data_IF_176660143021
#
_entry.id   IF_176660143021
#
_cell.length_a   1.000
_cell.length_b   1.000
_cell.length_c   1.000
_cell.angle_alpha   90.00
_cell.angle_beta   90.00
_cell.angle_gamma   90.00
#
_symmetry.space_group_name_H-M   'P 1'
#
loop_
_entity.id
_entity.type
_entity.pdbx_description
1 polymer ?
#
# COMPACT_ATOMS: atom_id res chain seq x y z
N UNK A 1 -9.68 14.65 20.54
CA UNK A 1 -10.62 14.03 19.34
C UNK A 1 -9.63 15.13 18.00
N UNK A 2 -8.47 14.22 17.37
CA UNK A 2 -7.75 14.96 16.53
C UNK A 2 -8.80 14.98 15.02
N UNK A 3 -9.28 16.38 14.44
CA UNK A 3 -9.94 15.81 13.23
C UNK A 3 -9.09 15.36 12.64
N UNK A 4 -10.07 14.48 11.04
CA UNK A 4 -9.22 13.68 10.25
C UNK A 4 -9.55 15.52 9.11
N UNK A 5 -8.48 15.54 8.31
CA UNK A 5 -8.36 16.35 7.10
C UNK A 5 -9.42 15.99 6.13
N UNK A 6 -9.21 14.43 5.59
CA UNK A 6 -10.03 14.17 4.58
C UNK A 6 -10.99 13.17 4.99
N UNK A 7 -12.19 12.86 4.12
CA UNK A 7 -13.18 11.50 4.30
C UNK A 7 -12.70 10.49 3.14
N UNK A 8 -12.82 9.58 3.85
CA UNK A 8 -12.60 7.95 2.39
C UNK A 8 -13.89 8.92 1.49
N UNK A 9 -14.71 8.95 1.65
CA UNK A 9 -16.20 9.34 0.86
C UNK A 9 -15.49 10.65 0.18
N UNK A 10 -15.22 11.71 0.43
CA UNK A 10 -14.81 12.89 -0.84
C UNK A 10 -14.04 12.39 -1.06
N UNK A 11 -12.73 11.96 -0.81
CA UNK A 11 -11.68 11.05 -1.87
C UNK A 11 -12.02 10.34 -2.49
N UNK A 12 -13.21 9.33 -2.44
CA UNK A 12 -13.81 8.60 -3.59
C UNK A 12 -14.36 9.17 -4.67
N UNK A 13 -15.24 10.32 -4.04
CA UNK A 13 -15.72 10.89 -5.44
C UNK A 13 -14.86 11.66 -6.04
N UNK A 14 -13.95 12.50 -5.75
CA UNK A 14 -13.08 13.45 -6.45
C UNK A 14 -12.17 12.57 -7.01
N UNK A 15 -11.55 11.21 -6.94
CA UNK A 15 -11.20 10.84 -7.61
C UNK A 15 -11.98 10.09 -8.87
N UNK A 16 -13.04 9.59 -8.37
CA UNK A 16 -14.23 9.14 -9.57
C UNK A 16 -14.24 10.32 -10.62
N UNK A 17 -14.58 11.52 -10.04
CA UNK A 17 -15.14 12.85 -10.90
C UNK A 17 -13.35 12.78 -11.88
N UNK A 18 -12.44 13.03 -11.32
CA UNK A 18 -10.86 13.46 -12.22
C UNK A 18 -10.83 12.39 -13.19
N UNK A 19 -11.08 10.86 -12.59
CA UNK A 19 -10.73 9.41 -13.61
C UNK A 19 -11.66 8.89 -14.24
N UNK A 20 -13.06 9.24 -13.89
CA UNK A 20 -14.18 8.52 -13.91
C UNK A 20 -14.09 6.69 -13.86
N UNK A 21 -13.60 6.45 -12.99
CA UNK A 21 -13.09 5.19 -12.11
C UNK A 21 -13.56 4.82 -11.01
N UNK A 22 -14.13 4.16 -10.60
CA UNK A 22 -14.35 4.12 -8.94
C UNK A 22 -13.66 3.70 -7.99
N UNK A 23 -12.52 4.65 -7.16
CA UNK A 23 -11.63 4.49 -6.48
C UNK A 23 -11.64 3.13 -5.82
N UNK A 24 -12.04 2.90 -4.71
CA UNK A 24 -12.08 1.96 -3.76
C UNK A 24 -12.22 0.54 -4.04
N UNK A 25 -13.61 0.24 -4.52
CA UNK A 25 -14.49 -0.85 -5.05
C UNK A 25 -13.36 -1.47 -6.34
N UNK A 26 -12.52 -0.68 -7.45
CA UNK A 26 -12.10 -0.86 -8.57
C UNK A 26 -10.83 -1.53 -7.96
N UNK A 27 -10.31 -0.90 -7.15
CA UNK A 27 -9.01 -1.04 -6.85
C UNK A 27 -8.42 -2.50 -5.78
N UNK A 28 -9.99 -2.83 -5.04
CA UNK A 28 -9.88 -3.81 -3.93
C UNK A 28 -10.16 -5.24 -5.03
N UNK A 29 -11.01 -4.53 -5.85
CA UNK A 29 -11.20 -5.83 -6.72
C UNK A 29 -10.21 -6.75 -8.07
N UNK A 30 -9.89 -5.62 -8.32
CA UNK A 30 -8.57 -6.08 -9.18
C UNK A 30 -6.91 -6.53 -8.28
N UNK A 31 -7.07 -5.77 -7.37
CA UNK A 31 -5.87 -6.49 -6.39
C UNK A 31 -6.36 -7.68 -5.82
N UNK A 32 -7.54 -8.30 -5.28
CA UNK A 32 -7.88 -9.28 -4.94
C UNK A 32 -7.95 -10.52 -6.66
N UNK A 33 -8.54 -10.27 -7.20
CA UNK A 33 -8.45 -10.72 -8.23
C UNK A 33 -6.86 -11.54 -9.31
N UNK A 34 -6.46 -10.24 -8.96
CA UNK A 34 -4.61 -10.68 -9.31
C UNK A 34 -4.28 -11.27 -7.88
N UNK A 35 -4.16 -11.51 -6.55
CA UNK A 35 -3.42 -11.91 -5.43
C UNK A 35 -2.83 -13.22 -5.98
N UNK A 36 -3.67 -14.07 -6.21
CA UNK A 36 -3.64 -15.75 -6.30
C UNK A 36 -2.10 -15.78 -6.88
N UNK A 37 -2.55 -14.71 -8.33
CA UNK A 37 -1.21 -15.07 -9.55
C UNK A 37 -0.34 -14.64 -9.09
N UNK A 38 -0.26 -13.44 -8.49
CA UNK A 38 1.58 -12.12 -7.89
C UNK A 38 2.07 -13.01 -6.74
N UNK A 39 1.08 -14.00 -5.82
CA UNK A 39 1.54 -14.51 -5.02
C UNK A 39 2.44 -15.73 -5.38
N UNK A 40 1.77 -16.81 -6.58
CA UNK A 40 2.79 -17.66 -7.63
C UNK A 40 3.71 -16.85 -8.10
N UNK A 41 3.99 -15.80 -8.93
CA UNK A 41 5.05 -14.80 -9.59
C UNK A 41 6.14 -14.41 -8.19
N UNK A 42 5.90 -14.73 -7.23
CA UNK A 42 6.60 -13.72 -5.57
C UNK A 42 7.02 -14.86 -5.35
N UNK A 43 6.68 -16.44 -5.09
CA UNK A 43 6.93 -17.18 -4.70
C UNK A 43 8.27 -17.71 -5.72
N UNK A 44 7.97 -17.75 -7.11
CA UNK A 44 9.57 -17.96 -7.76
C UNK A 44 10.55 -16.86 -8.07
N UNK A 45 10.49 -15.74 -7.26
CA UNK A 45 11.74 -14.94 -7.05
C UNK A 45 12.83 -15.18 -6.10
N UNK A 46 13.77 -15.22 -6.78
CA UNK A 46 15.04 -15.84 -6.31
C UNK A 46 15.96 -14.84 -4.86
N UNK A 47 16.62 -15.01 -4.90
CA UNK A 47 17.95 -13.98 -4.51
C UNK A 47 17.40 -13.59 -2.94
N UNK A 48 18.30 -12.43 -2.48
CA UNK A 48 17.68 -11.46 -1.30
C UNK A 48 16.24 -10.64 -1.54
N UNK A 49 15.66 -10.57 -2.90
CA UNK A 49 13.88 -10.52 -2.59
C UNK A 49 13.64 -11.43 -2.59
N UNK A 50 13.79 -12.46 -3.04
CA UNK A 50 13.10 -13.93 -3.07
C UNK A 50 12.91 -14.23 -1.40
N UNK A 51 13.95 -14.06 -0.79
CA UNK A 51 13.82 -14.29 0.98
C UNK A 51 13.02 -13.41 1.46
N UNK A 52 13.09 -11.85 1.45
CA UNK A 52 12.04 -11.21 1.58
C UNK A 52 10.79 -11.52 1.68
N UNK A 53 10.62 -12.04 0.45
CA UNK A 53 8.81 -11.82 0.03
C UNK A 53 8.64 -13.37 0.55
N UNK A 54 9.24 -14.22 0.96
CA UNK A 54 8.50 -14.96 1.56
C UNK A 54 8.81 -15.10 3.07
N UNK A 55 9.64 -13.96 4.09
CA UNK A 55 9.36 -13.67 5.12
C UNK A 55 7.37 -13.05 4.73
N UNK A 56 7.55 -12.19 4.32
CA UNK A 56 6.57 -11.16 3.91
C UNK A 56 5.33 -12.29 3.93
N UNK A 57 5.16 -13.57 3.21
CA UNK A 57 3.96 -14.30 2.80
C UNK A 57 4.09 -15.23 4.28
N UNK A 58 5.11 -15.45 5.01
CA UNK A 58 5.00 -16.43 6.54
C UNK A 58 3.60 -16.15 6.66
N UNK A 59 3.43 -14.31 7.05
CA UNK A 59 2.52 -13.92 8.07
C UNK A 59 0.99 -14.81 7.52
N UNK A 60 1.12 -14.84 6.40
CA UNK A 60 -0.41 -15.70 5.70
C UNK A 60 -0.95 -16.86 6.28
N UNK A 61 0.24 -17.56 6.75
CA UNK A 61 0.38 -19.11 6.46
C UNK A 61 0.16 -18.85 8.06
N UNK A 62 0.31 -17.59 9.00
CA UNK A 62 -0.08 -17.90 10.36
C UNK A 62 -1.58 -17.11 10.60
N UNK A 63 -2.22 -16.33 9.90
CA UNK A 63 -3.68 -15.52 9.94
C UNK A 63 -3.53 -15.52 8.54
N UNK A 64 -4.54 -16.24 7.79
CA UNK A 64 -4.74 -16.34 6.64
C UNK A 64 -6.37 -15.17 6.06
N UNK A 65 -6.39 -14.33 6.90
CA UNK A 65 -7.57 -13.12 6.31
C UNK A 65 -7.28 -12.28 4.87
N UNK A 66 -8.73 -11.80 5.07
CA UNK A 66 -8.74 -10.96 3.57
C UNK A 66 -7.42 -9.97 3.58
N UNK A 67 -7.64 -8.90 4.69
CA UNK A 67 -6.42 -7.93 5.03
C UNK A 67 -5.06 -8.40 5.25
N UNK A 68 -4.58 -9.49 5.42
CA UNK A 68 -3.58 -9.85 5.56
C UNK A 68 -3.04 -10.50 4.68
N UNK A 69 -3.70 -11.56 3.80
CA UNK A 69 -3.90 -11.46 1.85
C UNK A 69 -3.03 -10.23 1.31
N UNK A 70 -3.97 -9.13 1.39
CA UNK A 70 -4.27 -8.00 0.56
C UNK A 70 -2.48 -7.18 1.12
N UNK A 71 -2.54 -7.03 2.37
CA UNK A 71 -0.81 -6.44 2.76
C UNK A 71 0.60 -6.71 2.62
N UNK A 72 -0.09 -8.15 2.80
CA UNK A 72 1.49 -9.14 2.36
C UNK A 72 1.42 -9.35 0.89
N UNK A 73 0.26 -8.87 -0.15
CA UNK A 73 0.28 -9.19 -1.33
C UNK A 73 0.94 -7.79 -1.65
N UNK A 74 0.63 -6.26 -1.17
CA UNK A 74 1.40 -5.11 -1.49
C UNK A 74 2.83 -4.50 -1.24
N UNK A 75 3.57 -5.46 0.09
CA UNK A 75 4.87 -5.45 0.48
C UNK A 75 5.41 -6.42 -0.31
N UNK A 76 4.88 -7.64 -0.97
CA UNK A 76 5.41 -8.28 -1.76
C UNK A 76 5.63 -7.76 -3.06
N UNK A 77 4.22 -7.06 -4.24
CA UNK A 77 4.54 -6.21 -5.21
C UNK A 77 6.02 -4.97 -4.73
N UNK A 78 6.02 -4.50 -3.81
CA UNK A 78 7.27 -3.47 -3.96
C UNK A 78 8.31 -4.43 -4.00
N UNK A 79 8.75 -5.01 -2.82
CA UNK A 79 10.06 -5.86 -3.20
C UNK A 79 10.13 -6.51 -4.40
N UNK A 80 9.18 -7.49 -4.97
CA UNK A 80 9.16 -7.99 -6.39
C UNK A 80 10.00 -6.60 -7.84
N UNK A 81 9.38 -5.75 -7.36
CA UNK A 81 9.85 -4.39 -8.24
C UNK A 81 10.95 -4.03 -7.89
N UNK A 82 11.92 -4.65 -6.78
CA UNK A 82 13.01 -3.57 -6.36
C UNK A 82 13.02 -2.47 -5.22
N UNK A 83 11.60 -2.46 -4.85
CA UNK A 83 11.36 -1.40 -4.19
C UNK A 83 11.42 -1.90 -2.59
N UNK A 84 11.32 -1.25 -1.26
CA UNK A 84 11.33 -0.72 -0.36
C UNK A 84 9.52 -0.83 0.24
N UNK A 85 8.98 -1.50 0.76
CA UNK A 85 7.37 -1.23 1.25
C UNK A 85 7.80 -0.93 2.49
N UNK A 86 8.95 -0.63 2.96
CA UNK A 86 8.85 0.21 4.11
C UNK A 86 9.02 1.62 3.85
N UNK A 87 9.10 1.55 2.77
CA UNK A 87 8.91 3.66 1.88
C UNK A 87 7.47 4.09 1.99
N UNK A 88 6.44 2.65 1.88
CA UNK A 88 5.08 3.36 2.02
C UNK A 88 4.50 2.95 3.03
N UNK A 89 4.72 2.09 3.96
CA UNK A 89 4.17 1.35 5.00
C UNK A 89 5.21 1.25 6.26
N UNK A 90 5.03 2.32 7.36
CA UNK A 90 5.40 2.87 8.50
C UNK A 90 4.95 1.86 8.94
N UNK A 91 5.69 0.87 10.03
CA UNK A 91 5.05 0.26 11.60
C UNK A 91 6.28 1.08 12.59
N UNK A 92 5.24 1.09 13.74
CA UNK A 92 5.56 1.77 14.87
C UNK A 92 5.35 1.10 15.97
N UNK A 93 6.10 1.04 17.33
CA UNK A 93 5.22 0.73 18.04
C UNK A 93 4.75 1.76 19.36
N UNK A 94 3.73 1.22 20.14
CA UNK A 94 3.40 2.73 20.58
C UNK A 94 4.14 3.29 21.92
N UNK A 95 4.73 2.29 22.36
CA UNK A 95 6.38 2.95 23.53
C UNK A 95 7.38 3.88 22.61
N UNK A 96 7.51 4.15 21.26
CA UNK A 96 8.36 4.57 20.44
C UNK A 96 7.44 6.17 20.39
N UNK A 97 6.18 6.46 20.86
CA UNK A 97 5.43 7.84 20.39
C UNK A 97 6.57 8.71 20.25
N UNK A 98 7.37 9.17 21.27
CA UNK A 98 8.22 10.61 20.16
C UNK A 98 9.23 10.21 19.31
N UNK A 99 9.93 9.00 19.19
CA UNK A 99 10.67 8.70 17.79
C UNK A 99 9.46 9.08 16.33
N UNK A 100 8.33 8.00 17.04
CA UNK A 100 7.55 7.71 15.87
C UNK A 100 7.37 9.19 15.22
N UNK A 101 6.61 9.85 16.15
CA UNK A 101 6.40 11.43 15.87
C UNK A 101 7.52 12.24 15.42
N UNK A 102 8.68 12.33 16.02
CA UNK A 102 10.24 12.53 14.89
C UNK A 102 10.49 12.20 13.59
N UNK A 103 9.45 11.02 13.17
CA UNK A 103 9.68 10.79 11.91
C UNK A 103 8.89 10.69 11.22
N UNK A 104 7.70 10.50 11.97
CA UNK A 104 6.47 11.52 10.95
C UNK A 104 6.53 12.53 10.46
N UNK A 105 6.98 13.54 11.43
CA UNK A 105 7.38 15.09 10.69
C UNK A 105 7.95 14.96 9.61
N UNK A 106 9.05 13.98 9.74
CA UNK A 106 10.32 13.36 8.35
C UNK A 106 9.19 13.57 7.23
N UNK A 107 8.21 12.71 7.17
CA UNK A 107 7.47 11.78 6.42
C UNK A 107 6.55 12.65 5.22
N UNK A 108 6.95 13.06 4.09
CA UNK A 108 6.58 13.35 3.02
C UNK A 108 5.22 12.83 2.85
N UNK A 109 4.99 11.50 2.43
CA UNK A 109 3.89 10.90 1.91
C UNK A 109 4.06 9.42 2.44
N UNK A 110 3.32 8.78 3.13
CA UNK A 110 3.33 7.09 3.42
C UNK A 110 1.79 7.18 4.51
N UNK A 111 2.28 5.54 4.65
CA UNK A 111 0.88 5.08 6.13
C UNK A 111 1.79 4.88 7.41
N UNK A 112 1.49 4.71 8.34
CA UNK A 112 1.55 4.60 9.55
C UNK A 112 0.90 3.54 9.94
N UNK A 113 1.22 2.42 10.55
CA UNK A 113 0.53 1.35 11.86
C UNK A 113 0.99 1.62 12.94
N UNK A 114 0.15 1.78 14.19
CA UNK A 114 0.97 1.65 15.45
C UNK A 114 0.68 0.54 15.85
N UNK A 115 1.78 -0.12 16.57
CA UNK A 115 1.47 -1.69 17.26
C UNK A 115 1.43 -1.07 18.63
N UNK A 116 0.45 -1.89 19.14
CA UNK A 116 0.47 -2.09 20.78
C UNK A 116 1.78 -2.56 21.46
N UNK A 117 1.85 -2.33 22.90
CA UNK A 117 2.99 -2.80 23.21
C UNK A 117 3.19 -4.05 23.90
N UNK A 118 4.36 -4.80 22.83
CA UNK A 118 4.76 -6.18 23.38
C UNK A 118 4.26 -7.00 22.32
N UNK A 119 3.48 -6.39 21.88
CA UNK A 119 2.29 -7.75 21.12
C UNK A 119 3.30 -8.41 19.36
N UNK A 120 2.33 -9.63 19.00
CA UNK A 120 2.53 -10.21 18.28
C UNK A 120 2.43 -9.63 16.51
N UNK A 121 3.08 -10.04 15.02
CA UNK A 121 2.93 -9.37 14.62
C UNK A 121 1.26 -9.48 13.56
N UNK A 122 0.57 -10.01 14.56
CA UNK A 122 -1.05 -10.52 14.12
C UNK A 122 -2.03 -10.01 14.87
N UNK A 123 -1.81 -8.88 15.85
CA UNK A 123 -2.65 -8.61 16.76
C UNK A 123 -3.27 -7.02 16.08
N UNK A 124 -4.29 -6.74 16.06
CA UNK A 124 -4.79 -5.55 15.44
C UNK A 124 -4.14 -4.59 15.61
N UNK A 125 -3.70 -3.14 15.28
CA UNK A 125 -3.31 -1.95 14.77
C UNK A 125 -4.26 -1.21 15.78
N UNK A 126 -3.31 -0.17 16.70
CA UNK A 126 -3.93 0.74 17.17
C UNK A 126 -4.33 1.81 16.93
N UNK A 127 -3.83 2.15 15.47
CA UNK A 127 -4.20 3.26 15.07
C UNK A 127 -3.61 2.86 13.46
N UNK A 128 -3.99 3.05 12.12
CA UNK A 128 -3.64 3.19 11.14
C UNK A 128 -3.99 4.60 10.14
N UNK A 129 -3.27 4.90 9.50
CA UNK A 129 -3.59 6.75 9.30
C UNK A 129 -2.83 6.95 7.83
N UNK A 130 -2.77 7.80 7.30
CA UNK A 130 -2.25 8.32 6.46
C UNK A 130 -1.31 9.81 6.80
N UNK A 131 0.02 9.76 6.32
CA UNK A 131 0.49 11.18 6.41
C UNK A 131 1.24 11.83 4.61
N UNK A 132 1.00 13.41 4.76
CA UNK A 132 1.06 13.80 4.21
C UNK A 132 1.97 15.04 4.33
N UNK A 133 3.14 15.35 4.32
CA UNK A 133 4.03 16.15 4.37
C UNK A 133 4.29 16.77 6.45
N UNK A 134 4.54 15.51 6.76
CA UNK A 134 4.25 15.51 8.50
C UNK A 134 3.04 15.43 8.86
N UNK A 135 2.13 15.89 8.52
CA UNK A 135 0.63 15.53 8.89
C UNK A 135 0.40 14.46 8.52
N UNK A 136 -0.91 14.21 9.98
CA UNK A 136 -1.44 12.90 9.72
C UNK A 136 -2.90 13.05 9.02
N UNK A 137 -3.42 13.10 8.01
CA UNK A 137 -4.16 13.58 6.77
C UNK A 137 -5.90 12.85 7.37
N UNK A 138 -5.31 11.25 7.35
CA UNK A 138 -6.64 10.31 7.92
C UNK A 138 -5.90 9.23 9.08
N UNK A 139 -6.58 8.83 9.44
CA UNK A 139 -6.99 8.02 10.94
C UNK A 139 -7.55 7.08 11.07
N UNK A 140 -7.46 5.95 12.20
CA UNK A 140 -8.72 5.34 12.52
C UNK A 140 -9.30 4.34 11.17
N UNK A 141 -8.32 3.97 10.12
CA UNK A 141 -8.32 3.06 8.96
C UNK A 141 -8.55 1.48 9.56
N UNK A 142 -9.32 0.75 8.34
CA UNK A 142 -9.85 -0.87 9.19
C UNK A 142 -8.38 -1.57 8.53
N UNK A 143 -7.61 -0.98 7.70
CA UNK A 143 -6.58 -1.88 7.37
C UNK A 143 -5.70 -1.19 6.52
N UNK A 144 -4.56 -1.67 6.32
CA UNK A 144 -3.35 -1.31 5.61
C UNK A 144 -3.81 -1.04 3.59
N UNK A 145 -4.65 -2.03 3.27
CA UNK A 145 -4.89 -1.82 2.16
C UNK A 145 -6.48 -1.16 1.84
N UNK A 146 -6.43 -0.74 2.61
CA UNK A 146 -7.86 0.98 2.32
C UNK A 146 -7.23 2.15 2.87
N UNK A 147 -5.92 2.04 3.82
CA UNK A 147 -4.63 3.48 3.70
C UNK A 147 -4.11 3.18 2.29
N UNK A 148 -3.69 2.06 1.74
CA UNK A 148 -2.81 2.18 0.07
C UNK A 148 -3.54 2.66 -0.67
N UNK A 149 -5.30 2.08 -0.83
CA UNK A 149 -6.33 3.03 -2.02
C UNK A 149 -6.61 4.13 -1.56
N UNK A 150 -6.85 4.73 -0.38
CA UNK A 150 -6.81 6.40 -0.12
C UNK A 150 -5.87 7.26 -0.20
N UNK A 151 -4.29 6.34 0.07
CA UNK A 151 -3.38 7.54 -0.10
C UNK A 151 -3.06 7.60 -1.86
N UNK A 152 -3.48 6.46 -2.32
CA UNK A 152 -3.71 6.55 -4.34
C UNK A 152 -4.05 7.38 -4.62
N UNK A 153 -6.04 7.60 -3.82
CA UNK A 153 -6.85 8.40 -4.27
C UNK A 153 -6.42 10.06 -3.44
N UNK A 154 -5.84 10.00 -2.57
CA UNK A 154 -5.15 11.54 -2.43
C UNK A 154 -4.04 12.33 -3.45
N UNK A 155 -3.46 11.26 -3.61
CA UNK A 155 -2.49 11.88 -4.73
C UNK A 155 -2.92 12.23 -6.28
N UNK A 156 -3.88 11.85 -6.49
CA UNK A 156 -4.48 12.75 -7.73
C UNK A 156 -5.99 13.70 -7.30
N UNK A 157 -6.52 13.06 -5.84
CA UNK A 157 -7.06 14.34 -5.41
C UNK A 157 -6.36 15.70 -5.43
N UNK A 158 -5.11 15.43 -4.63
CA UNK A 158 -4.47 16.92 -4.22
C UNK A 158 -3.46 17.19 -5.75
N UNK A 159 -3.30 16.53 -6.54
CA UNK A 159 -2.56 16.65 -7.77
C UNK A 159 -1.21 16.22 -7.93
N UNK A 160 -0.54 15.56 -6.54
CA UNK A 160 0.62 15.12 -6.50
C UNK A 160 1.41 14.05 -7.40
N UNK A 161 2.55 14.28 -7.46
CA UNK A 161 3.65 13.57 -8.09
C UNK A 161 3.68 12.25 -7.29
N UNK A 162 3.71 10.56 -7.80
CA UNK A 162 4.12 9.59 -7.16
C UNK A 162 5.40 9.72 -6.42
N UNK A 163 5.87 8.84 -5.40
CA UNK A 163 6.94 8.56 -4.45
C UNK A 163 7.90 7.92 -5.68
N UNK A 164 9.34 8.61 -6.07
CA UNK A 164 10.03 8.10 -6.99
C UNK A 164 10.98 7.33 -6.45
N UNK A 165 10.96 6.68 -5.04
CA UNK A 165 11.61 5.47 -4.68
C UNK A 165 10.51 4.31 -4.18
N UNK A 166 9.09 4.46 -5.03
CA UNK A 166 7.46 3.57 -5.03
C UNK A 166 7.16 3.56 -6.64
N UNK A 167 8.31 4.24 -7.77
CA UNK A 167 7.55 4.58 -9.51
C UNK A 167 6.83 3.57 -9.24
N UNK A 168 7.47 2.34 -9.82
CA UNK A 168 6.91 1.25 -10.42
C UNK A 168 5.79 0.19 -9.70
N UNK A 169 5.57 0.63 -8.53
CA UNK A 169 4.70 0.11 -8.02
C UNK A 169 2.88 0.75 -7.66
N UNK A 170 3.13 2.26 -8.22
CA UNK A 170 2.29 3.74 -7.88
C UNK A 170 1.82 3.19 -9.98
N UNK A 171 3.30 3.19 -10.54
CA UNK A 171 2.86 2.46 -11.78
C UNK A 171 1.81 1.25 -11.98
N UNK A 172 2.11 0.25 -11.58
CA UNK A 172 1.54 -0.85 -11.26
C UNK A 172 -0.29 -0.63 -10.91
N UNK A 173 -0.31 -0.05 -9.84
CA UNK A 173 -1.30 0.32 -9.56
C UNK A 173 -2.11 1.55 -10.16
N UNK A 174 -1.78 1.91 -11.05
CA UNK A 174 -2.47 2.73 -12.07
C UNK A 174 -3.07 2.41 -12.84
N UNK A 175 -1.67 1.74 -14.04
CA UNK A 175 -1.90 1.18 -15.08
C UNK A 175 -2.65 -0.06 -15.56
N UNK A 176 -2.12 -1.40 -14.20
CA UNK A 176 -2.82 -2.68 -14.27
C UNK A 176 -4.61 -2.75 -13.22
N UNK A 177 -3.75 -2.28 -12.36
CA UNK A 177 -4.85 -2.63 -11.46
C UNK A 177 -6.22 -1.55 -11.58
N UNK A 178 -6.20 0.14 -12.03
CA UNK A 178 -7.14 0.64 -12.34
C UNK A 178 -6.88 0.78 -13.80
N UNK A 179 -6.81 0.39 -14.44
CA UNK A 179 -6.29 0.34 -16.36
C UNK A 179 -6.29 2.00 -16.72
N UNK A 180 -5.80 3.27 -16.22
CA UNK A 180 -5.40 4.25 -16.18
C UNK A 180 -4.60 4.96 -16.60
N UNK A 181 -4.37 5.87 -17.33
CA UNK A 181 -2.96 6.30 -18.53
C UNK A 181 -3.01 4.74 -19.28
N UNK A 182 -2.97 5.29 -20.50
CA UNK A 182 -3.10 4.28 -21.90
C UNK A 182 -1.36 4.66 -22.41
N UNK A 183 -0.34 5.16 -21.90
CA UNK A 183 1.09 4.97 -21.68
C UNK A 183 1.81 3.68 -21.38
N UNK A 184 2.74 3.60 -22.26
CA UNK A 184 3.33 2.26 -22.27
C UNK A 184 3.62 2.23 -20.56
N UNK A 185 3.56 0.84 -20.33
CA UNK A 185 3.93 0.24 -19.17
C UNK A 185 5.75 0.22 -19.29
N UNK A 186 6.57 0.83 -18.04
CA UNK A 186 8.04 0.91 -18.13
C UNK A 186 8.41 -1.06 -18.06
N UNK A 187 9.48 -1.47 -18.80
CA UNK A 187 9.96 -2.92 -18.54
C UNK A 187 9.62 -3.81 -17.70
N UNK A 188 9.74 -3.35 -16.54
CA UNK A 188 10.07 -3.56 -15.24
C UNK A 188 8.21 -4.36 -14.72
N UNK A 189 7.28 -3.53 -14.60
CA UNK A 189 6.05 -3.61 -14.83
C UNK A 189 5.45 -4.21 -15.83
N UNK A 190 6.19 -4.14 -17.49
CA UNK A 190 5.40 -5.17 -18.47
C UNK A 190 5.86 -6.42 -18.22
N UNK A 191 6.80 -6.85 -17.45
CA UNK A 191 7.79 -7.89 -17.94
C UNK A 191 6.61 -8.98 -16.39
N UNK A 192 6.45 -7.97 -14.93
CA UNK A 192 5.52 -8.79 -14.03
C UNK A 192 4.13 -9.07 -14.91
N UNK A 193 3.55 -7.73 -15.27
CA UNK A 193 2.35 -8.02 -16.14
C UNK A 193 1.97 -9.25 -16.98
N UNK A 194 2.67 -9.27 -17.91
CA UNK A 194 3.01 -10.78 -19.03
C UNK A 194 3.06 -12.12 -18.01
N UNK A 195 4.05 -11.85 -16.62
CA UNK A 195 3.63 -13.20 -15.67
C UNK A 195 2.64 -13.19 -15.38
N UNK A 196 1.14 -12.16 -15.15
CA UNK A 196 0.05 -12.16 -13.92
C UNK A 196 -0.89 -12.76 -15.59
N UNK A 197 -0.57 -13.00 -17.24
CA UNK A 197 -1.33 -13.51 -17.96
C UNK A 197 -1.06 -14.67 -18.31
N UNK A 198 -0.05 -15.59 -17.93
CA UNK A 198 0.77 -16.90 -17.94
C UNK A 198 -0.31 -17.80 -17.42
#
# INVERSE_FOLDING_TARGET
MASSFFSPREINAEFQHITTVPLTSTFMAQLDNNTTKLTKVFRNKGGTSGRKITEIMAAIDENDTVAMRRVCTLKGLAVYLNEDPNSLIKEYQDVDFHEAESEMEKTLIGIYVIKPEGERDLDPAEDIGIIIEGVAVLRDLPDVATAVVLLFGLIYTLNMSYPSNLRYTFEFFQKVLMGLDAKKLSNKVQVLRNKLLE
#
